data_IF_482545948447
#
_entry.id   IF_482545948447
#
_cell.length_a   1.000
_cell.length_b   1.000
_cell.length_c   1.000
_cell.angle_alpha   90.00
_cell.angle_beta   90.00
_cell.angle_gamma   90.00
#
_symmetry.space_group_name_H-M   'P 1'
#
loop_
_entity.id
_entity.type
_entity.pdbx_description
1 polymer ?
#
# COMPACT_ATOMS: atom_id res chain seq x y z
N UNK A 1 -10.37 -3.24 6.82
CA UNK A 1 -8.54 -2.80 7.10
C UNK A 1 -7.96 -4.17 7.07
N UNK A 2 -6.78 -4.48 6.77
CA UNK A 2 -6.42 -5.88 5.89
C UNK A 2 -5.67 -6.72 7.09
N UNK A 3 -4.74 -6.02 7.58
CA UNK A 3 -3.60 -6.58 9.31
C UNK A 3 -3.91 -6.12 10.31
N UNK A 4 -4.23 -5.04 11.24
CA UNK A 4 -4.53 -5.02 12.30
C UNK A 4 -3.38 -4.24 13.40
N UNK A 5 -2.60 -3.74 12.18
CA UNK A 5 -1.58 -3.34 13.04
C UNK A 5 -1.45 -2.32 13.80
N UNK A 6 -2.49 -1.27 13.45
CA UNK A 6 -2.92 -0.20 14.72
C UNK A 6 -3.42 -0.59 16.05
N UNK A 7 -3.84 -1.68 15.55
CA UNK A 7 -4.87 -2.52 17.10
C UNK A 7 -3.61 -3.53 18.03
N UNK A 8 -3.00 -3.95 16.82
CA UNK A 8 -1.51 -4.43 17.51
C UNK A 8 -0.67 -3.59 18.54
N UNK A 9 -0.40 -2.25 17.78
CA UNK A 9 0.41 -1.46 18.14
C UNK A 9 -0.34 -0.88 20.01
N UNK A 10 -1.54 -0.44 19.47
CA UNK A 10 -2.65 -0.31 21.00
C UNK A 10 -2.21 -0.88 21.72
N UNK A 11 -2.67 -2.13 21.63
CA UNK A 11 -2.87 -3.72 22.45
C UNK A 11 -1.63 -4.00 23.22
N UNK A 12 -0.41 -3.47 22.28
CA UNK A 12 0.75 -3.39 22.42
C UNK A 12 1.51 -2.57 23.94
N UNK A 13 1.14 -1.63 23.62
CA UNK A 13 0.97 -0.32 24.28
C UNK A 13 0.03 0.01 25.42
N UNK A 14 -0.93 -1.10 25.86
CA UNK A 14 -1.74 -1.19 26.90
C UNK A 14 -3.14 0.03 27.57
N UNK A 15 -3.15 0.27 25.52
CA UNK A 15 -4.44 0.98 25.15
C UNK A 15 -5.62 0.16 24.65
N UNK A 16 -6.42 0.35 25.40
CA UNK A 16 -8.42 -0.46 24.81
C UNK A 16 -8.45 0.32 23.49
N UNK A 17 -8.88 -0.69 22.73
CA UNK A 17 -8.86 -0.46 21.31
C UNK A 17 -10.48 -0.73 21.30
N UNK A 18 -11.66 0.05 20.50
CA UNK A 18 -12.82 -0.03 20.10
C UNK A 18 -12.30 0.05 17.96
N UNK A 19 -13.14 -0.64 17.71
CA UNK A 19 -12.28 -0.88 16.04
C UNK A 19 -13.91 -1.56 15.37
N UNK A 20 -13.85 -1.50 13.88
CA UNK A 20 -14.78 -2.42 13.37
C UNK A 20 -14.59 -3.73 13.22
N UNK A 21 -15.57 -4.40 12.70
CA UNK A 21 -15.66 -6.04 12.36
C UNK A 21 -15.51 -5.99 10.62
N UNK A 22 -14.09 -5.84 10.36
CA UNK A 22 -13.65 -5.85 9.18
C UNK A 22 -12.85 -6.35 8.66
N UNK A 23 -12.63 -7.50 9.47
CA UNK A 23 -11.48 -9.03 9.24
C UNK A 23 -9.90 -8.48 10.11
N UNK A 24 -9.47 -7.87 9.21
CA UNK A 24 -7.81 -7.92 9.97
C UNK A 24 -8.17 -7.54 11.42
N UNK A 25 -9.38 -6.65 12.47
CA UNK A 25 -9.45 -6.63 13.30
C UNK A 25 -9.65 -7.90 14.78
N UNK A 26 -10.60 -8.54 13.38
CA UNK A 26 -11.24 -9.40 14.49
C UNK A 26 -10.58 -10.57 14.17
N UNK A 27 -9.62 -10.82 13.81
CA UNK A 27 -8.07 -11.54 13.29
C UNK A 27 -7.06 -11.56 14.53
N UNK A 28 -6.93 -10.59 14.77
CA UNK A 28 -5.88 -9.55 16.10
C UNK A 28 -6.24 -10.15 16.79
N UNK A 29 -7.70 -9.39 17.41
CA UNK A 29 -8.52 -9.78 18.75
C UNK A 29 -9.12 -11.10 19.02
N UNK A 30 -9.36 -11.80 18.14
CA UNK A 30 -9.34 -13.35 18.50
C UNK A 30 -9.23 -14.14 19.60
N UNK A 31 -10.37 -14.56 20.31
CA UNK A 31 -9.85 -14.83 21.47
C UNK A 31 -9.34 -13.96 22.71
N UNK A 32 -9.42 -12.84 22.96
CA UNK A 32 -9.01 -11.52 23.35
C UNK A 32 -9.76 -10.32 23.59
N UNK A 33 -11.12 -10.30 22.43
CA UNK A 33 -12.23 -9.21 22.34
C UNK A 33 -12.55 -8.42 23.82
N UNK A 34 -12.46 -9.29 24.95
CA UNK A 34 -13.59 -9.05 26.19
C UNK A 34 -12.35 -8.34 27.02
N UNK A 35 -11.09 -8.76 26.77
CA UNK A 35 -9.55 -8.48 27.69
C UNK A 35 -9.41 -7.00 27.17
N UNK A 36 -9.32 -6.67 25.86
CA UNK A 36 -8.87 -5.57 25.29
C UNK A 36 -9.76 -4.63 24.59
N UNK A 37 -10.90 -4.58 24.36
CA UNK A 37 -11.90 -3.70 24.13
C UNK A 37 -13.36 -4.39 23.62
N UNK A 38 -13.64 -3.32 22.44
CA UNK A 38 -14.97 -3.57 21.77
C UNK A 38 -14.31 -3.75 20.12
N UNK A 39 -15.28 -4.92 19.57
CA UNK A 39 -15.91 -4.90 18.27
C UNK A 39 -16.92 -4.48 17.74
N UNK A 40 -16.89 -3.05 16.89
CA UNK A 40 -18.66 -2.66 16.27
C UNK A 40 -18.87 -3.15 14.64
N UNK A 41 -19.92 -3.65 14.48
CA UNK A 41 -20.49 -3.40 12.88
C UNK A 41 -19.86 -2.39 12.47
N UNK A 42 -19.86 -2.50 11.39
CA UNK A 42 -19.43 -1.43 9.98
C UNK A 42 -20.73 -1.33 9.63
N UNK A 43 -20.61 -0.05 9.90
CA UNK A 43 -21.85 1.27 9.77
C UNK A 43 -21.62 2.48 9.24
N UNK A 44 -22.62 3.16 8.46
CA UNK A 44 -22.36 4.58 8.58
C UNK A 44 -23.14 5.31 9.66
N UNK A 45 -24.48 5.05 10.13
CA UNK A 45 -24.39 5.56 11.17
C UNK A 45 -23.68 6.09 12.39
N UNK A 46 -23.24 7.04 13.22
CA UNK A 46 -22.52 7.59 13.85
C UNK A 46 -22.58 7.17 15.44
N UNK A 47 -24.26 6.84 15.10
CA UNK A 47 -25.00 6.07 16.60
C UNK A 47 -24.10 5.11 17.37
N UNK A 48 -23.78 4.39 15.75
CA UNK A 48 -23.14 2.93 16.50
C UNK A 48 -22.04 2.88 17.25
N UNK A 49 -20.89 4.22 16.98
CA UNK A 49 -19.68 3.80 17.32
C UNK A 49 -19.74 4.80 18.62
N UNK A 50 -20.78 5.79 18.73
CA UNK A 50 -20.74 6.59 19.90
C UNK A 50 -21.71 5.47 21.00
N UNK A 51 -22.29 4.70 20.80
CA UNK A 51 -22.96 3.31 21.54
C UNK A 51 -21.71 2.29 22.11
N UNK A 52 -21.50 2.37 21.03
CA UNK A 52 -19.95 1.34 21.27
C UNK A 52 -18.71 2.09 22.29
N UNK A 53 -18.50 2.93 22.19
CA UNK A 53 -17.58 4.04 23.10
C UNK A 53 -18.41 4.01 24.27
N UNK A 54 -19.30 4.41 24.24
CA UNK A 54 -19.78 4.39 25.85
C UNK A 54 -20.16 3.44 26.23
N UNK A 55 -20.45 1.91 25.75
CA UNK A 55 -20.29 0.69 26.39
C UNK A 55 -18.76 0.31 27.07
N UNK A 56 -18.30 0.27 26.11
CA UNK A 56 -16.60 0.18 25.97
C UNK A 56 -15.81 1.25 27.49
N UNK A 57 -16.40 2.48 27.52
CA UNK A 57 -16.12 3.14 28.64
C UNK A 57 -16.69 2.68 29.95
N UNK A 58 -17.70 2.28 29.64
CA UNK A 58 -18.25 1.80 31.08
C UNK A 58 -18.16 0.33 31.63
N UNK A 59 -17.80 -0.62 30.41
CA UNK A 59 -17.06 -1.98 30.83
C UNK A 59 -14.88 -1.67 30.90
N UNK A 60 -14.79 -0.25 31.09
CA UNK A 60 -12.90 0.21 30.77
C UNK A 60 -12.58 -1.01 32.20
N UNK A 61 -13.10 -0.72 33.35
CA UNK A 61 -12.74 -1.75 34.36
C UNK A 61 -12.90 -3.13 34.55
N UNK A 62 -13.44 -3.65 33.28
CA UNK A 62 -13.44 -5.13 33.79
C UNK A 62 -12.48 -5.38 32.19
N UNK A 63 -11.66 -4.76 31.78
CA UNK A 63 -10.74 -5.25 31.13
C UNK A 63 -9.37 -5.80 31.13
N UNK A 64 -8.47 -6.70 30.97
CA UNK A 64 -7.58 -7.18 30.70
C UNK A 64 -6.15 -7.08 30.26
N UNK A 65 -5.91 -5.84 29.96
CA UNK A 65 -4.98 -4.95 28.99
C UNK A 65 -3.33 -5.89 29.21
N UNK A 66 -3.00 -5.88 30.12
CA UNK A 66 -2.08 -7.03 30.58
C UNK A 66 -2.08 -8.47 30.68
N UNK A 67 -3.19 -8.76 30.25
CA UNK A 67 -3.49 -10.40 29.54
C UNK A 67 -3.33 -10.28 28.49
N UNK A 68 -4.28 -9.46 27.75
CA UNK A 68 -4.13 -9.36 26.60
C UNK A 68 -3.35 -8.82 25.67
N UNK A 69 -1.92 -8.83 26.02
CA UNK A 69 -0.98 -7.97 25.72
C UNK A 69 0.19 -8.86 25.48
N UNK A 70 0.14 -10.20 27.03
CA UNK A 70 0.91 -11.38 26.79
C UNK A 70 0.14 -12.39 25.76
N UNK A 71 -1.30 -12.52 25.68
CA UNK A 71 -1.89 -13.65 24.98
C UNK A 71 -1.03 -13.07 23.49
N UNK A 72 -1.06 -11.38 22.93
CA UNK A 72 -0.82 -10.89 21.37
C UNK A 72 0.70 -11.22 21.38
N UNK A 73 1.83 -11.01 21.97
CA UNK A 73 3.11 -11.07 22.33
C UNK A 73 3.27 -12.36 21.75
N UNK A 74 2.22 -13.88 22.85
CA UNK A 74 2.45 -15.45 22.53
C UNK A 74 2.36 -15.71 21.19
N UNK A 75 1.32 -14.84 20.32
CA UNK A 75 0.80 -15.32 19.20
C UNK A 75 1.95 -14.84 17.66
N UNK A 76 2.04 -13.07 17.85
CA UNK A 76 2.68 -12.13 17.11
C UNK A 76 4.22 -11.29 17.36
N UNK A 77 4.77 -11.50 18.63
CA UNK A 77 5.77 -11.30 19.26
C UNK A 77 6.63 -11.91 18.30
N UNK A 78 7.92 -11.13 18.74
CA UNK A 78 9.17 -11.49 18.27
C UNK A 78 9.26 -12.86 17.69
N UNK A 79 9.38 -13.64 18.65
CA UNK A 79 9.69 -15.26 18.78
C UNK A 79 8.81 -15.93 18.29
N UNK A 80 7.18 -15.63 18.39
CA UNK A 80 6.64 -16.48 17.99
C UNK A 80 6.39 -16.29 16.28
N UNK A 81 6.61 -14.79 15.59
CA UNK A 81 6.47 -14.84 14.28
C UNK A 81 8.03 -15.28 13.57
N UNK A 82 9.31 -15.17 14.58
CA UNK A 82 10.66 -16.21 14.47
C UNK A 82 10.56 -17.59 14.20
N UNK A 83 9.74 -18.30 14.94
CA UNK A 83 9.73 -19.41 14.45
C UNK A 83 8.68 -19.85 13.34
N UNK A 84 7.51 -19.07 13.59
CA UNK A 84 6.42 -19.25 12.26
C UNK A 84 7.59 -19.11 10.83
N UNK A 85 8.36 -17.99 10.68
CA UNK A 85 9.28 -17.61 9.65
C UNK A 85 9.90 -18.99 9.01
N UNK A 86 10.85 -19.47 10.11
CA UNK A 86 11.97 -20.79 10.28
C UNK A 86 10.91 -22.02 9.84
N UNK A 87 9.69 -22.46 10.34
CA UNK A 87 9.13 -23.76 9.79
C UNK A 87 8.92 -23.53 8.70
N UNK A 88 8.52 -22.28 7.88
CA UNK A 88 8.37 -22.05 6.43
C UNK A 88 9.71 -22.54 6.04
N UNK A 89 10.85 -21.53 6.34
CA UNK A 89 12.19 -21.75 5.40
C UNK A 89 12.35 -23.75 5.71
N UNK A 90 11.91 -24.06 6.90
CA UNK A 90 12.63 -25.77 6.72
C UNK A 90 11.62 -26.56 6.16
N UNK A 91 10.74 -25.75 5.05
CA UNK A 91 9.96 -26.52 4.37
C UNK A 91 8.47 -26.86 4.78
N UNK A 92 7.95 -26.43 6.20
CA UNK A 92 6.56 -26.52 6.39
C UNK A 92 5.39 -25.31 5.47
N UNK A 93 4.96 -25.86 4.77
CA UNK A 93 3.30 -24.77 4.18
C UNK A 93 2.94 -24.48 5.58
N UNK A 94 2.43 -22.84 5.06
CA UNK A 94 1.64 -22.52 6.20
C UNK A 94 0.44 -22.83 5.80
N UNK A 95 -0.90 -23.63 6.75
CA UNK A 95 -2.31 -23.78 6.29
C UNK A 95 -2.68 -22.62 5.51
N UNK A 96 -3.53 -22.71 4.45
CA UNK A 96 -3.66 -21.39 3.86
C UNK A 96 -5.15 -20.68 4.75
N UNK A 97 -5.08 -19.69 4.82
CA UNK A 97 -6.31 -19.26 5.97
C UNK A 97 -7.59 -19.62 5.04
N UNK A 98 -8.68 -20.03 6.12
CA UNK A 98 -9.98 -20.23 5.39
C UNK A 98 -10.33 -18.72 5.34
N UNK A 99 -10.82 -18.87 4.47
CA UNK A 99 -12.05 -17.49 3.96
C UNK A 99 -13.61 -17.79 4.99
N UNK A 100 -13.59 -16.41 5.67
CA UNK A 100 -14.82 -16.77 7.05
C UNK A 100 -15.98 -17.25 5.73
N UNK A 101 -16.58 -18.39 6.27
CA UNK A 101 -17.77 -18.63 5.58
C UNK A 101 -19.11 -17.46 5.63
N UNK A 102 -19.22 -16.79 4.50
CA UNK A 102 -20.19 -16.56 4.20
C UNK A 102 -21.59 -17.84 4.37
N UNK A 103 -22.07 -17.22 5.46
CA UNK A 103 -23.85 -18.72 5.32
C UNK A 103 -24.60 -17.47 3.86
N UNK A 104 -25.00 -18.27 3.40
CA UNK A 104 -25.88 -18.74 2.07
C UNK A 104 -25.32 -18.48 0.65
N UNK A 105 -24.83 -19.83 0.14
CA UNK A 105 -25.93 -20.54 -0.26
C UNK A 105 -25.47 -21.81 -0.99
N UNK A 106 -25.83 -23.11 -0.59
CA UNK A 106 -26.03 -24.51 -1.40
C UNK A 106 -25.33 -24.58 -2.23
N UNK A 107 -24.09 -26.08 -1.55
CA UNK A 107 -23.73 -27.21 -1.98
C UNK A 107 -23.57 -27.52 -4.03
N UNK A 108 -22.56 -27.48 -4.18
CA UNK A 108 -22.38 -28.15 -5.47
C UNK A 108 -20.93 -28.78 -5.41
N UNK A 109 -21.10 -29.78 -5.04
CA UNK A 109 -19.50 -30.92 -4.61
C UNK A 109 -19.17 -31.69 -5.76
N UNK A 110 -18.56 -30.86 -6.97
CA UNK A 110 -17.59 -31.58 -8.17
C UNK A 110 -16.30 -31.94 -7.48
N UNK A 111 -15.63 -33.35 -7.79
CA UNK A 111 -14.64 -33.70 -7.43
C UNK A 111 -13.82 -33.18 -8.36
N UNK A 112 -12.55 -32.37 -8.08
CA UNK A 112 -11.36 -32.53 -8.79
C UNK A 112 -10.70 -33.54 -8.94
N UNK A 113 -10.73 -34.36 -10.47
CA UNK A 113 -10.06 -35.20 -10.76
C UNK A 113 -8.71 -34.47 -11.20
N UNK A 114 -7.40 -35.13 -10.62
CA UNK A 114 -6.14 -34.40 -11.54
C UNK A 114 -6.21 -34.75 -12.87
N UNK A 115 -6.33 -34.22 -13.76
CA UNK A 115 -5.53 -34.16 -15.34
C UNK A 115 -4.21 -33.19 -15.70
N UNK A 116 -3.80 -33.75 -15.73
CA UNK A 116 -2.78 -33.36 -17.00
C UNK A 116 -2.29 -31.97 -17.51
N UNK A 117 -0.84 -32.26 -17.34
CA UNK A 117 0.15 -31.09 -17.80
C UNK A 117 -0.32 -30.65 -19.31
N UNK A 118 -1.02 -30.06 -19.90
CA UNK A 118 -1.32 -29.41 -21.01
C UNK A 118 -0.84 -27.60 -21.04
N UNK A 119 -0.38 -27.73 -21.87
CA UNK A 119 0.27 -25.90 -21.78
C UNK A 119 -0.87 -25.79 -22.89
N UNK A 120 -1.87 -24.39 -22.53
CA UNK A 120 -2.70 -24.23 -23.63
C UNK A 120 -2.04 -23.75 -24.69
N UNK A 121 -2.28 -23.99 -26.07
CA UNK A 121 -1.91 -23.72 -26.75
C UNK A 121 -2.45 -22.31 -27.26
N UNK A 122 -2.19 -21.35 -27.51
CA UNK A 122 -2.10 -20.10 -27.81
C UNK A 122 -2.82 -19.97 -29.07
N UNK A 123 -3.87 -19.38 -29.51
CA UNK A 123 -4.66 -18.93 -30.96
C UNK A 123 -5.50 -18.41 -30.85
N UNK A 124 -5.34 -16.78 -31.39
CA UNK A 124 -6.91 -16.48 -31.39
C UNK A 124 -6.10 -15.06 -32.65
N UNK A 125 -6.72 -15.13 -33.77
CA UNK A 125 -6.42 -13.73 -34.38
C UNK A 125 -7.66 -12.55 -34.02
N UNK A 126 -7.28 -11.47 -34.42
CA UNK A 126 -7.81 -10.23 -33.68
C UNK A 126 -9.28 -9.72 -33.97
N UNK A 127 -9.81 -10.57 -32.46
CA UNK A 127 -11.42 -10.77 -32.64
C UNK A 127 -11.73 -9.31 -31.95
N UNK A 128 -12.86 -8.59 -32.17
CA UNK A 128 -12.98 -7.19 -30.80
C UNK A 128 -13.18 -7.79 -29.61
N UNK A 129 -12.19 -6.98 -28.84
CA UNK A 129 -12.28 -7.48 -27.83
C UNK A 129 -13.39 -7.40 -26.66
N UNK A 130 -13.65 -8.22 -26.01
CA UNK A 130 -14.97 -8.72 -24.86
C UNK A 130 -15.21 -7.66 -24.21
N UNK A 131 -13.86 -6.73 -24.08
CA UNK A 131 -14.17 -5.74 -22.86
C UNK A 131 -12.58 -5.35 -22.66
N UNK A 132 -12.79 -3.86 -22.08
CA UNK A 132 -11.01 -3.02 -21.73
C UNK A 132 -11.32 -2.60 -20.10
N UNK A 133 -10.19 -3.50 -19.92
CA UNK A 133 -9.89 -3.53 -18.29
C UNK A 133 -8.59 -2.59 -18.15
N UNK A 134 -8.23 -2.08 -17.08
CA UNK A 134 -7.19 -0.95 -16.51
C UNK A 134 -6.91 -1.68 -15.43
N UNK A 135 -5.64 -2.20 -14.81
CA UNK A 135 -5.00 -2.42 -13.90
C UNK A 135 -3.97 -1.07 -13.21
N UNK A 136 -3.95 -0.83 -12.75
CA UNK A 136 -3.26 0.26 -11.72
C UNK A 136 -3.01 0.02 -10.77
N UNK A 137 -1.50 -0.42 -10.83
CA UNK A 137 -0.45 -0.91 -10.34
C UNK A 137 0.69 -0.15 -9.84
N UNK A 138 0.69 1.24 -9.57
CA UNK A 138 1.89 2.25 -9.30
C UNK A 138 2.90 1.90 -8.76
N UNK A 139 2.92 0.91 -7.70
CA UNK A 139 3.80 0.71 -6.90
C UNK A 139 3.67 -0.58 -6.26
N UNK A 140 3.05 -2.05 -7.24
CA UNK A 140 3.00 -3.08 -6.61
C UNK A 140 4.24 -3.97 -5.67
N UNK A 141 3.30 -4.09 -4.45
CA UNK A 141 4.26 -5.51 -3.74
C UNK A 141 4.66 -6.37 -3.97
N UNK A 142 3.29 -7.00 -5.34
CA UNK A 142 3.12 -8.70 -5.57
C UNK A 142 3.33 -8.23 -7.06
N UNK A 143 4.18 -8.06 -7.36
CA UNK A 143 4.23 -7.79 -8.98
C UNK A 143 3.40 -9.12 -9.96
N UNK A 144 3.95 -10.30 -9.80
CA UNK A 144 3.16 -11.80 -10.33
C UNK A 144 2.16 -11.69 -10.34
N UNK A 145 1.80 -11.32 -9.15
CA UNK A 145 -0.09 -11.89 -8.63
C UNK A 145 -0.28 -10.84 -9.61
N UNK A 146 -0.19 -9.49 -9.87
CA UNK A 146 -0.53 -8.76 -11.19
C UNK A 146 -0.62 -9.68 -12.42
N UNK A 147 0.54 -9.77 -12.76
CA UNK A 147 0.80 -10.53 -14.41
C UNK A 147 -0.34 -11.57 -14.49
N UNK A 148 -0.40 -12.47 -13.46
CA UNK A 148 -1.09 -13.65 -13.53
C UNK A 148 -2.18 -13.24 -13.86
N UNK A 149 -3.02 -12.26 -13.28
CA UNK A 149 -4.41 -11.74 -13.30
C UNK A 149 -4.75 -10.72 -14.72
N UNK A 150 -3.40 -10.06 -14.97
CA UNK A 150 -3.69 -9.69 -16.69
C UNK A 150 -3.69 -10.71 -17.45
N UNK A 151 -2.52 -11.70 -17.43
CA UNK A 151 -2.46 -12.88 -18.54
C UNK A 151 -3.69 -13.47 -18.74
N UNK A 152 -4.27 -14.05 -17.19
CA UNK A 152 -5.90 -14.24 -17.50
C UNK A 152 -6.87 -13.43 -17.82
N UNK A 153 -6.65 -12.28 -17.88
CA UNK A 153 -8.07 -11.11 -18.76
C UNK A 153 -7.72 -11.40 -20.21
N UNK A 154 -6.37 -11.53 -20.44
CA UNK A 154 -6.10 -11.38 -21.89
C UNK A 154 -6.37 -12.98 -22.71
N UNK A 155 -6.52 -14.12 -21.55
CA UNK A 155 -6.78 -15.23 -22.43
C UNK A 155 -8.28 -15.37 -22.48
N UNK A 156 -9.30 -14.33 -21.75
CA UNK A 156 -10.41 -14.24 -21.98
C UNK A 156 -10.71 -13.23 -23.37
N UNK A 157 -9.80 -12.58 -23.87
CA UNK A 157 -10.06 -11.89 -24.85
C UNK A 157 -10.40 -10.64 -24.53
N UNK A 158 -9.91 -10.05 -23.01
CA UNK A 158 -10.12 -8.55 -22.72
C UNK A 158 -8.75 -7.99 -23.26
N UNK A 159 -9.04 -6.34 -23.46
CA UNK A 159 -8.12 -5.78 -23.68
C UNK A 159 -7.75 -5.17 -22.57
N UNK A 160 -6.42 -5.46 -22.17
CA UNK A 160 -5.96 -5.26 -20.95
C UNK A 160 -4.21 -4.08 -20.72
N UNK A 161 -4.58 -2.86 -20.05
CA UNK A 161 -3.84 -1.51 -20.04
C UNK A 161 -3.11 -1.70 -18.61
N UNK A 162 -1.84 -2.25 -17.96
CA UNK A 162 -1.50 -1.78 -17.06
C UNK A 162 -0.47 -0.60 -16.63
N UNK A 163 -1.29 0.04 -15.83
CA UNK A 163 -0.44 1.72 -14.93
C UNK A 163 0.31 1.71 -14.35
N UNK A 164 1.46 1.39 -14.21
CA UNK A 164 3.07 1.50 -13.34
C UNK A 164 3.52 3.03 -13.15
N UNK A 165 4.41 3.07 -11.83
CA UNK A 165 5.26 4.09 -11.42
C UNK A 165 6.88 3.05 -11.36
N UNK A 166 6.70 1.99 -11.95
CA UNK A 166 8.34 1.14 -11.41
C UNK A 166 8.46 0.77 -13.55
N UNK A 167 9.93 0.77 -12.89
CA UNK A 167 9.98 0.44 -14.60
C UNK A 167 9.66 -0.56 -15.30
N UNK A 168 9.18 -0.20 -16.85
CA UNK A 168 8.64 -1.13 -17.81
C UNK A 168 9.82 -2.57 -17.70
N UNK A 169 10.38 -2.72 -17.63
CA UNK A 169 11.84 -3.76 -17.91
C UNK A 169 11.30 -4.87 -17.03
N UNK A 170 10.70 -4.49 -15.21
CA UNK A 170 10.84 -5.35 -14.69
C UNK A 170 9.58 -6.12 -14.76
N UNK A 171 8.25 -5.66 -15.79
CA UNK A 171 7.10 -6.28 -16.15
C UNK A 171 7.55 -7.16 -16.92
N UNK A 172 8.57 -7.11 -18.31
CA UNK A 172 8.99 -7.62 -19.50
C UNK A 172 9.51 -8.44 -18.94
N UNK A 173 10.34 -8.94 -17.96
CA UNK A 173 11.68 -9.86 -17.39
C UNK A 173 10.24 -11.12 -17.05
N UNK A 174 8.80 -10.56 -16.48
CA UNK A 174 8.03 -11.03 -15.31
C UNK A 174 7.09 -12.14 -16.15
N UNK A 175 7.60 -12.25 -17.57
CA UNK A 175 6.59 -13.09 -18.97
C UNK A 175 4.51 -12.02 -18.24
N UNK A 176 4.90 -11.16 -18.29
CA UNK A 176 4.25 -9.85 -18.92
C UNK A 176 3.64 -10.33 -20.34
N UNK A 177 2.28 -10.89 -20.75
CA UNK A 177 1.83 -10.81 -21.91
C UNK A 177 1.71 -10.23 -23.22
N UNK A 178 2.73 -10.28 -24.17
CA UNK A 178 2.99 -9.07 -24.99
C UNK A 178 1.63 -7.86 -25.41
N UNK A 179 0.28 -8.66 -25.43
CA UNK A 179 -0.49 -8.02 -25.69
C UNK A 179 -1.36 -6.73 -25.26
N UNK A 180 -0.35 -6.90 -23.26
CA UNK A 180 -0.63 -6.08 -22.28
C UNK A 180 -0.03 -5.35 -22.83
N UNK A 181 -1.05 -3.72 -23.03
CA UNK A 181 -0.42 -2.37 -22.96
C UNK A 181 -0.13 -1.84 -21.57
N UNK A 182 1.62 -1.41 -21.97
CA UNK A 182 2.53 -0.65 -20.21
C UNK A 182 2.45 0.66 -20.40
N UNK A 183 2.21 1.24 -19.67
CA UNK A 183 1.96 3.26 -18.75
C UNK A 183 2.67 2.98 -18.14
N UNK A 184 3.99 3.54 -18.30
CA UNK A 184 4.77 4.11 -17.02
C UNK A 184 5.04 5.34 -16.79
N UNK A 185 4.58 5.65 -15.53
CA UNK A 185 4.71 6.82 -15.44
C UNK A 185 6.42 7.09 -14.77
N UNK A 186 7.22 6.11 -14.62
CA UNK A 186 8.46 6.22 -14.14
C UNK A 186 9.15 7.08 -13.94
N UNK A 187 9.32 7.99 -15.66
CA UNK A 187 9.97 8.75 -15.90
C UNK A 187 9.47 10.27 -15.09
N UNK A 188 8.22 10.25 -15.38
CA UNK A 188 7.39 11.41 -14.48
C UNK A 188 7.76 11.45 -13.40
N UNK A 189 7.37 10.13 -12.34
CA UNK A 189 8.09 10.12 -11.02
C UNK A 189 9.33 10.94 -10.87
N UNK A 190 10.40 10.10 -11.59
CA UNK A 190 12.13 10.31 -11.85
C UNK A 190 11.79 12.04 -11.79
N UNK A 191 11.13 12.42 -12.82
CA UNK A 191 11.59 14.16 -12.54
C UNK A 191 10.73 15.15 -11.75
N UNK A 192 10.09 14.37 -10.96
CA UNK A 192 9.12 15.17 -9.75
C UNK A 192 10.35 14.73 -8.30
N UNK A 193 10.87 13.63 -8.44
CA UNK A 193 12.33 13.45 -7.16
C UNK A 193 12.60 15.19 -7.15
N UNK A 194 12.18 15.88 -5.64
CA UNK A 194 12.10 16.65 -5.42
C UNK A 194 12.99 17.40 -4.99
N UNK A 195 14.29 18.19 -5.74
CA UNK A 195 15.32 18.79 -5.59
C UNK A 195 15.10 20.25 -5.48
N UNK A 196 13.89 20.60 -5.93
CA UNK A 196 13.66 22.31 -5.80
C UNK A 196 12.81 22.77 -4.11
N UNK A 197 12.12 21.94 -3.29
CA UNK A 197 11.76 22.02 -2.26
C UNK A 197 12.77 21.86 -0.99
N UNK A 198 13.69 20.76 -1.34
CA UNK A 198 14.87 20.09 -0.81
C UNK A 198 15.91 21.73 -1.08
N UNK A 199 16.04 22.14 -2.27
CA UNK A 199 16.79 23.23 -2.41
C UNK A 199 16.09 24.35 -1.81
N UNK A 200 14.84 24.94 -1.64
CA UNK A 200 14.42 26.14 -0.78
C UNK A 200 15.10 26.31 0.72
N UNK A 201 14.64 24.72 1.24
CA UNK A 201 14.54 24.80 2.68
C UNK A 201 16.24 24.48 2.98
N UNK A 202 17.10 24.32 1.94
CA UNK A 202 18.26 23.58 2.19
C UNK A 202 19.77 25.15 1.80
N UNK A 203 18.91 25.71 1.47
CA UNK A 203 19.17 27.09 0.74
C UNK A 203 18.97 28.39 1.10
N UNK A 204 17.88 28.78 2.22
CA UNK A 204 17.72 29.60 2.86
C UNK A 204 18.18 29.38 4.14
N UNK A 205 18.38 28.61 4.83
CA UNK A 205 18.58 28.05 6.07
C UNK A 205 19.99 28.62 5.75
N UNK A 206 20.83 28.17 5.45
CA UNK A 206 22.47 28.89 5.29
C UNK A 206 22.39 30.31 4.99
N UNK A 207 21.87 31.32 4.53
CA UNK A 207 22.05 32.77 4.62
C UNK A 207 22.08 33.28 6.21
N UNK A 208 21.05 32.40 6.76
CA UNK A 208 21.19 32.92 8.39
C UNK A 208 22.02 32.84 9.18
N UNK A 209 21.98 31.37 8.90
CA UNK A 209 23.28 31.06 9.98
C UNK A 209 24.57 31.23 9.63
N UNK A 210 25.14 31.30 8.42
CA UNK A 210 26.44 32.34 8.10
C UNK A 210 26.23 33.49 8.24
N UNK A 211 25.40 34.25 8.23
CA UNK A 211 25.29 35.99 8.52
C UNK A 211 25.10 35.92 10.16
N UNK A 212 25.05 34.51 10.70
CA UNK A 212 25.41 34.58 12.70
C UNK A 212 26.45 34.20 12.61
N UNK A 213 26.96 33.18 11.80
CA UNK A 213 28.33 32.56 11.77
C UNK A 213 29.52 33.74 11.81
N UNK A 214 29.31 34.64 10.46
CA UNK A 214 29.95 35.82 9.96
C UNK A 214 30.43 36.49 11.00
N UNK A 215 29.18 37.06 11.99
CA UNK A 215 29.30 38.19 12.82
C UNK A 215 29.89 37.78 14.04
N UNK A 216 29.93 36.39 14.40
CA UNK A 216 30.71 36.43 15.71
C UNK A 216 31.78 35.33 14.85
N UNK A 217 32.40 35.43 13.95
CA UNK A 217 33.81 35.34 13.40
C UNK A 217 34.13 36.77 13.52
N UNK A 218 33.64 37.68 13.12
CA UNK A 218 34.29 39.38 12.62
C UNK A 218 34.51 39.68 14.17
N UNK A 219 33.63 39.10 14.99
CA UNK A 219 33.64 39.37 16.57
C UNK A 219 35.22 39.14 17.22
N UNK A 220 35.48 38.10 16.95
CA UNK A 220 36.75 37.11 17.39
C UNK A 220 38.08 37.40 16.39
N UNK A 221 38.45 38.41 16.10
CA UNK A 221 39.63 38.49 15.44
C UNK A 221 40.77 38.11 15.36
N UNK A 222 41.11 38.03 17.15
CA UNK A 222 42.06 37.29 17.15
C UNK A 222 42.61 35.96 17.06
N UNK A 223 41.68 35.23 17.39
CA UNK A 223 41.78 34.03 17.36
C UNK A 223 42.48 33.26 16.30
N UNK A 224 43.93 32.77 15.74
CA UNK A 224 44.07 31.70 15.18
C UNK A 224 43.14 30.70 14.52
N UNK A 225 42.33 30.65 13.61
CA UNK A 225 41.84 29.52 12.65
C UNK A 225 40.57 29.46 12.17
N UNK A 226 40.72 30.39 11.33
CA UNK A 226 39.14 30.81 10.69
C UNK A 226 38.75 29.81 9.52
N UNK A 227 39.76 29.05 9.24
CA UNK A 227 39.75 27.78 8.09
C UNK A 227 39.44 26.67 8.36
N UNK A 228 40.03 26.59 9.82
CA UNK A 228 39.51 25.11 10.15
C UNK A 228 37.92 24.82 10.77
N UNK A 229 37.33 25.94 11.00
CA UNK A 229 35.65 26.62 11.77
C UNK A 229 34.96 26.08 10.26
N UNK A 230 35.26 26.70 9.23
CA UNK A 230 34.60 26.85 7.92
C UNK A 230 34.65 25.02 7.71
N UNK A 231 35.85 24.65 7.81
CA UNK A 231 35.46 22.86 7.82
C UNK A 231 35.01 22.24 8.03
N UNK A 232 35.08 22.17 9.46
CA UNK A 232 33.84 21.07 10.41
C UNK A 232 31.94 21.80 10.17
N UNK A 233 32.24 23.21 9.93
CA UNK A 233 30.67 23.24 9.73
C UNK A 233 30.35 22.93 8.22
N UNK A 234 30.82 22.56 7.40
CA UNK A 234 30.72 21.83 6.38
C UNK A 234 30.64 19.84 6.30
N UNK A 235 31.05 19.86 7.34
CA UNK A 235 31.07 18.09 7.72
C UNK A 235 29.87 17.64 8.59
N UNK A 236 29.71 18.98 9.37
CA UNK A 236 28.32 18.76 10.38
C UNK A 236 27.24 18.77 9.71
N UNK A 237 26.86 20.23 8.28
CA UNK A 237 26.19 20.28 7.45
C UNK A 237 25.56 18.99 6.72
N UNK A 238 26.63 18.10 6.34
CA UNK A 238 26.48 16.95 4.96
C UNK A 238 25.58 15.78 6.51
N UNK A 239 26.52 15.47 7.19
CA UNK A 239 25.37 14.68 8.25
C UNK A 239 24.15 15.06 8.84
N UNK A 240 24.06 16.36 9.30
CA UNK A 240 22.26 16.52 9.33
C UNK A 240 21.35 17.08 8.16
N UNK A 241 22.00 17.53 6.64
CA UNK A 241 21.00 16.77 5.35
C UNK A 241 20.52 16.00 4.87
N UNK A 242 21.55 15.28 5.20
CA UNK A 242 21.45 13.50 5.02
C UNK A 242 20.44 12.69 6.01
N UNK A 243 20.81 12.91 7.21
CA UNK A 243 19.87 12.60 8.29
C UNK A 243 18.14 13.23 8.43
N UNK A 244 18.03 14.41 7.85
CA UNK A 244 16.83 15.16 7.84
C UNK A 244 15.96 14.34 6.58
N UNK A 245 16.88 14.00 5.31
CA UNK A 245 16.60 13.60 4.14
C UNK A 245 15.65 11.65 4.32
N UNK A 246 16.80 11.08 5.45
CA UNK A 246 16.63 9.63 5.36
C UNK A 246 14.87 9.87 6.28
N UNK A 247 15.11 10.57 7.41
CA UNK A 247 13.90 11.01 9.04
C UNK A 247 12.68 11.97 8.36
N UNK A 248 12.42 12.68 7.78
CA UNK A 248 11.87 13.67 7.47
C UNK A 248 11.04 13.15 5.90
N UNK A 249 11.92 13.46 4.85
CA UNK A 249 11.78 13.69 3.93
C UNK A 249 10.62 12.16 2.85
N UNK A 250 11.57 11.37 3.45
CA UNK A 250 10.48 9.78 2.96
C UNK A 250 9.73 9.59 4.05
N UNK A 251 9.50 9.86 4.84
CA UNK A 251 8.19 10.11 5.72
C UNK A 251 7.05 10.99 5.15
N UNK A 252 6.70 12.35 5.02
CA UNK A 252 6.44 13.32 4.58
C UNK A 252 5.82 12.83 2.90
N UNK A 253 7.06 12.30 2.57
CA UNK A 253 6.85 11.75 0.78
C UNK A 253 6.04 10.80 0.85
N UNK A 254 6.27 9.80 1.67
CA UNK A 254 4.94 8.55 1.66
C UNK A 254 3.72 9.05 1.79
N UNK A 255 3.67 9.58 2.47
CA UNK A 255 2.03 10.53 2.55
C UNK A 255 1.52 11.50 1.68
N UNK A 256 2.23 12.14 0.80
CA UNK A 256 1.87 12.68 -0.43
C UNK A 256 1.89 12.21 -1.98
N UNK A 257 2.91 11.20 -1.42
CA UNK A 257 3.07 10.31 -2.84
C UNK A 257 1.69 9.65 -3.68
N UNK A 258 0.50 9.31 -2.77
CA UNK A 258 -0.23 8.84 -3.46
C UNK A 258 -1.20 10.25 -4.15
N UNK A 259 -0.97 11.65 -4.19
CA UNK A 259 -1.59 12.64 -4.53
C UNK A 259 -0.65 13.35 -6.11
N UNK A 260 0.41 12.48 -5.69
CA UNK A 260 1.19 13.43 -7.09
C UNK A 260 1.31 12.77 -7.60
N UNK A 261 1.03 11.16 -7.46
CA UNK A 261 1.40 10.03 -8.45
C UNK A 261 -0.33 10.22 -9.30
N UNK A 262 -1.56 10.64 -8.76
CA UNK A 262 -2.39 10.75 -9.30
C UNK A 262 -2.37 11.97 -9.96
N UNK A 263 -2.04 13.07 -9.55
CA UNK A 263 -1.95 14.25 -10.96
C UNK A 263 -0.95 14.01 -11.76
N UNK A 264 0.18 12.75 -11.80
CA UNK A 264 1.49 11.76 -12.79
C UNK A 264 0.11 11.80 -13.83
N UNK A 265 -0.60 10.98 -13.20
CA UNK A 265 -1.28 9.89 -13.88
C UNK A 265 -2.92 10.38 -14.83
N UNK A 266 -3.24 11.33 -14.38
CA UNK A 266 -4.10 12.20 -14.75
C UNK A 266 -3.92 13.11 -16.05
N UNK A 267 -2.75 13.50 -15.93
CA UNK A 267 -1.47 14.41 -17.07
C UNK A 267 -1.42 13.61 -18.15
N UNK A 268 -0.66 12.14 -17.67
CA UNK A 268 -0.20 11.28 -18.64
C UNK A 268 -0.78 10.16 -19.31
N UNK A 269 -1.30 9.55 -18.34
CA UNK A 269 -1.64 8.29 -18.77
C UNK A 269 -3.11 8.36 -19.09
N UNK A 270 -4.19 9.64 -18.25
CA UNK A 270 -5.73 9.38 -19.30
C UNK A 270 -5.56 9.75 -20.65
N UNK A 271 -4.82 10.93 -21.11
CA UNK A 271 -4.76 10.64 -22.43
C UNK A 271 -4.70 9.85 -23.36
N UNK A 272 -4.20 8.69 -22.74
CA UNK A 272 -3.54 7.35 -23.81
C UNK A 272 -4.45 6.16 -23.23
N UNK A 273 -5.44 5.93 -22.26
CA UNK A 273 -5.73 5.25 -21.68
C UNK A 273 -7.40 5.06 -22.61
N UNK A 274 -7.81 6.29 -23.10
CA UNK A 274 -9.21 6.05 -23.37
C UNK A 274 -10.57 5.96 -22.53
N UNK A 275 -10.18 6.52 -21.66
CA UNK A 275 -11.25 6.36 -20.22
C UNK A 275 -12.40 5.64 -20.77
N UNK A 276 -13.13 6.34 -21.74
CA UNK A 276 -14.42 6.53 -22.04
C UNK A 276 -14.99 4.40 -22.53
N UNK A 277 -13.79 4.19 -22.90
CA UNK A 277 -14.02 2.28 -23.79
C UNK A 277 -13.80 1.96 -22.68
N UNK A 278 -13.22 2.16 -21.51
CA UNK A 278 -12.84 0.92 -20.34
C UNK A 278 -13.94 0.95 -19.24
N UNK A 279 -14.23 -0.62 -19.24
CA UNK A 279 -14.94 -1.14 -18.04
C UNK A 279 -14.82 -1.08 -16.87
N UNK A 280 -13.81 -1.68 -16.34
CA UNK A 280 -13.17 -1.84 -15.27
C UNK A 280 -11.98 -1.62 -14.94
N UNK A 281 -11.45 -0.97 -14.03
CA UNK A 281 -10.26 -0.28 -13.21
C UNK A 281 -10.05 -0.73 -11.72
N UNK A 282 -8.98 -1.86 -11.91
CA UNK A 282 -8.73 -2.75 -10.80
C UNK A 282 -7.59 -1.96 -9.95
N UNK A 283 -7.37 -1.64 -8.71
CA UNK A 283 -6.76 -1.18 -7.73
C UNK A 283 -6.25 -1.84 -7.14
N UNK A 284 -4.81 -2.01 -7.46
CA UNK A 284 -4.08 -2.91 -6.78
C UNK A 284 -2.98 -2.57 -5.77
N UNK A 285 -2.68 -1.49 -5.33
CA UNK A 285 -1.56 -0.72 -4.14
C UNK A 285 -2.11 0.27 -3.57
N UNK A 286 -2.02 0.85 -2.19
CA UNK A 286 -2.16 2.23 -2.05
C UNK A 286 -2.17 3.30 -2.66
N UNK A 287 -0.94 3.51 -3.42
CA UNK A 287 -0.67 4.65 -4.15
C UNK A 287 -1.38 4.64 -5.27
N UNK A 288 -2.37 3.66 -5.36
CA UNK A 288 -2.94 3.69 -6.88
C UNK A 288 -4.37 3.76 -6.50
N UNK A 289 -4.71 4.16 -5.29
CA UNK A 289 -5.94 4.46 -4.66
C UNK A 289 -6.57 5.65 -4.88
N UNK A 290 -5.88 6.51 -4.41
CA UNK A 290 -6.34 8.22 -5.14
C UNK A 290 -6.29 8.76 -6.59
N UNK A 291 -5.79 7.69 -7.32
CA UNK A 291 -5.66 7.80 -8.42
C UNK A 291 -7.33 6.89 -9.19
N UNK A 292 -7.52 5.86 -8.64
CA UNK A 292 -8.53 4.86 -8.96
C UNK A 292 -10.11 6.01 -8.27
N UNK A 293 -10.14 6.34 -7.23
CA UNK A 293 -10.91 7.06 -6.88
C UNK A 293 -11.78 8.56 -7.47
N UNK A 294 -10.38 9.20 -7.95
CA UNK A 294 -10.19 10.39 -8.29
C UNK A 294 -11.25 9.67 -10.57
N UNK A 295 -10.82 9.35 -10.72
CA UNK A 295 -11.65 8.45 -12.04
C UNK A 295 -12.30 8.04 -12.04
N UNK A 296 -13.16 7.16 -11.06
CA UNK A 296 -14.38 6.92 -10.61
C UNK A 296 -15.45 7.97 -10.45
N UNK A 297 -14.95 9.76 -10.15
CA UNK A 297 -15.76 10.43 -9.78
C UNK A 297 -15.71 11.39 -11.39
N UNK A 298 -14.61 11.25 -11.87
CA UNK A 298 -14.87 12.38 -13.44
C UNK A 298 -15.39 11.22 -14.08
N UNK A 299 -15.12 9.67 -14.04
CA UNK A 299 -15.55 9.13 -15.14
C UNK A 299 -17.22 8.09 -14.63
N UNK A 300 -18.25 8.36 -14.29
CA UNK A 300 -19.18 8.21 -13.47
C UNK A 300 -19.67 6.33 -14.30
N UNK A 301 -18.85 5.79 -15.66
CA UNK A 301 -19.43 4.52 -16.02
C UNK A 301 -18.39 3.68 -15.67
N UNK A 302 -16.88 4.27 -14.97
CA UNK A 302 -15.77 3.20 -14.70
C UNK A 302 -16.33 2.49 -13.33
N UNK A 303 -16.13 0.91 -13.48
CA UNK A 303 -16.43 0.38 -12.11
C UNK A 303 -15.27 0.36 -12.00
N UNK A 304 -15.06 0.72 -10.56
CA UNK A 304 -13.55 1.09 -9.97
C UNK A 304 -13.47 0.10 -8.40
N UNK A 305 -12.98 -1.25 -8.53
CA UNK A 305 -12.58 -2.18 -7.65
C UNK A 305 -10.99 -2.24 -7.14
N UNK A 306 -10.98 -2.73 -5.62
CA UNK A 306 -9.60 -3.09 -5.70
C UNK A 306 -9.64 -4.49 -5.16
N UNK A 307 -10.81 -4.96 -5.76
CA UNK A 307 -10.62 -6.98 -6.19
C UNK A 307 -10.37 -7.37 -7.57
N UNK A 308 -9.47 -8.37 -7.08
CA UNK A 308 -8.46 -8.85 -8.58
C UNK A 308 -9.75 -9.92 -8.86
N UNK A 309 -11.05 -9.89 -8.83
CA UNK A 309 -11.62 -10.73 -9.61
C UNK A 309 -11.73 -10.84 -11.03
N UNK A 310 -11.67 -12.35 -10.92
CA UNK A 310 -11.32 -13.06 -12.43
C UNK A 310 -12.69 -13.59 -13.27
N UNK A 311 -13.61 -13.25 -12.24
CA UNK A 311 -15.22 -13.87 -12.83
C UNK A 311 -15.88 -12.44 -13.96
N UNK A 312 -15.28 -10.93 -13.62
CA UNK A 312 -15.84 -10.17 -14.30
C UNK A 312 -15.82 -10.25 -15.57
N UNK A 313 -15.08 -10.58 -16.61
CA UNK A 313 -15.46 -11.18 -17.66
C UNK A 313 -15.79 -12.78 -18.18
N UNK A 314 -16.13 -13.53 -17.17
CA UNK A 314 -16.47 -14.64 -17.52
C UNK A 314 -18.13 -14.62 -18.43
N UNK A 315 -17.51 -15.39 -19.57
CA UNK A 315 -18.95 -15.68 -20.38
C UNK A 315 -19.67 -16.66 -20.08
N UNK A 316 -21.31 -16.05 -19.73
CA UNK A 316 -22.53 -17.20 -19.32
C UNK A 316 -22.77 -18.01 -20.33
#
# INVERSE_FOLDING_TARGET
>A
ETFGVTVVEAIASGLPVLVTRCGGPEETMSGIETMVGALMDVSDDPQVIANAYWRLRDNAGGLDLGRARQVLDSRIGCEAVAEQLMKVYEGALPPVPQRPATDDMETGTAAVEAAGTDRPRWRGEPGEPVGHAVVLALTPGHPRRIISFSNDLVAKGVEVTVVTARSAKLWTQMDLHPSVALLSIEDAEKRLNVPRAERFLVYRAPRAVLRRARRIAAKNREAIGPEMAVASVQRVHTKVANAWHKKVFNRTYREVRPQLLARLADRRVVPELQLDKVDHVFVTDINSTVTGWKWAKSHPHLKVTTSLDRSVYDID
#
